data_IF_392450422738
#
_entry.id   IF_392450422738
#
_cell.length_a   1.000
_cell.length_b   1.000
_cell.length_c   1.000
_cell.angle_alpha   90.00
_cell.angle_beta   90.00
_cell.angle_gamma   90.00
#
_symmetry.space_group_name_H-M   'P 1'
#
loop_
_entity.id
_entity.type
_entity.pdbx_description
1 polymer ?
#
# COMPACT_ATOMS: atom_id res chain seq x y z
N UNK A 1 6.29 41.56 43.71
CA UNK A 1 5.42 42.20 42.22
C UNK A 1 5.12 41.53 41.32
N UNK A 2 4.11 40.95 41.25
CA UNK A 2 3.22 40.66 39.87
C UNK A 2 3.87 40.75 38.75
N UNK A 3 4.80 39.97 37.80
CA UNK A 3 5.35 40.36 36.78
C UNK A 3 4.18 40.94 35.44
N UNK A 4 3.95 41.92 35.72
CA UNK A 4 2.84 42.47 34.97
C UNK A 4 2.75 42.37 33.31
N UNK A 5 4.05 41.73 33.00
CA UNK A 5 4.03 41.06 31.56
C UNK A 5 3.26 39.71 31.74
N UNK A 6 3.06 38.86 32.42
CA UNK A 6 2.43 38.02 32.60
C UNK A 6 0.83 38.15 32.56
N UNK A 7 0.55 39.30 33.07
CA UNK A 7 -1.11 39.82 32.97
C UNK A 7 -1.72 40.28 31.38
N UNK A 8 -0.22 40.49 31.07
CA UNK A 8 -0.54 41.40 29.81
C UNK A 8 -1.10 40.31 28.78
N UNK A 9 0.23 39.49 28.71
CA UNK A 9 0.26 38.54 28.12
C UNK A 9 -1.64 37.57 28.10
N UNK A 10 -1.92 37.31 29.29
CA UNK A 10 -3.12 36.92 29.76
C UNK A 10 -4.37 37.62 29.66
N UNK A 11 -4.65 38.73 29.13
CA UNK A 11 -5.13 39.69 28.21
C UNK A 11 -4.97 39.51 27.17
N UNK A 12 -3.89 39.34 26.32
CA UNK A 12 -3.94 39.54 24.88
C UNK A 12 -4.39 38.53 24.40
N UNK A 13 -3.89 37.09 24.92
CA UNK A 13 -4.35 35.60 24.74
C UNK A 13 -6.00 35.19 24.65
N UNK A 14 -6.52 36.14 26.21
CA UNK A 14 -7.87 36.24 25.96
C UNK A 14 -8.96 36.89 25.18
N UNK A 15 -8.21 38.02 24.20
CA UNK A 15 -9.12 38.70 23.58
C UNK A 15 -8.84 37.78 21.88
N UNK A 16 -7.53 37.52 21.84
CA UNK A 16 -7.56 36.39 20.62
C UNK A 16 -8.16 35.39 20.44
N UNK A 17 -8.35 34.59 21.53
CA UNK A 17 -9.50 33.44 21.95
C UNK A 17 -10.85 33.94 21.57
N UNK A 18 -11.42 34.62 22.28
CA UNK A 18 -12.92 35.36 21.73
C UNK A 18 -12.63 35.81 20.41
N UNK A 19 -11.88 36.43 19.85
CA UNK A 19 -11.78 36.55 18.58
C UNK A 19 -11.68 35.24 17.60
N UNK A 20 -10.96 34.36 17.95
CA UNK A 20 -10.63 33.09 17.40
C UNK A 20 -12.54 32.06 17.33
N UNK A 21 -13.03 32.33 18.57
CA UNK A 21 -14.13 31.65 18.85
C UNK A 21 -15.15 32.74 18.10
N UNK A 22 -15.18 33.75 18.54
CA UNK A 22 -15.93 34.76 17.10
C UNK A 22 -16.08 33.97 15.79
N UNK A 23 -14.80 34.11 15.39
CA UNK A 23 -14.56 33.88 13.61
C UNK A 23 -15.24 32.50 13.34
N UNK A 24 -14.67 31.51 14.11
CA UNK A 24 -15.23 30.23 13.99
C UNK A 24 -17.21 29.61 14.25
N UNK A 25 -17.48 30.34 15.65
CA UNK A 25 -19.05 30.12 15.84
C UNK A 25 -19.57 31.33 14.70
N UNK A 26 -19.48 31.81 13.60
CA UNK A 26 -20.46 33.07 12.77
C UNK A 26 -20.67 31.93 11.75
N UNK A 27 -21.92 32.69 11.84
CA UNK A 27 -22.96 31.87 10.47
C UNK A 27 -22.13 32.38 9.22
N UNK A 28 -22.78 31.50 8.33
CA UNK A 28 -22.43 31.67 6.71
C UNK A 28 -22.96 32.78 6.63
N UNK A 29 -22.70 33.65 5.08
CA UNK A 29 -23.24 34.29 4.23
C UNK A 29 -23.69 34.33 2.98
N UNK A 30 -24.78 34.50 2.62
CA UNK A 30 -25.09 34.78 1.04
C UNK A 30 -24.21 35.99 0.41
N UNK A 31 -23.96 35.55 -1.03
CA UNK A 31 -23.59 36.70 -1.80
C UNK A 31 -24.47 38.19 -1.34
N UNK A 32 -25.27 38.33 -0.62
CA UNK A 32 -25.98 39.42 -0.72
C UNK A 32 -25.58 39.82 0.79
N UNK A 33 -24.97 39.38 1.68
CA UNK A 33 -24.77 39.35 2.76
C UNK A 33 -25.82 39.27 3.44
N UNK A 34 -26.44 38.19 3.88
CA UNK A 34 -27.73 37.61 4.56
C UNK A 34 -26.84 36.36 4.96
N UNK A 35 -27.53 36.51 6.63
CA UNK A 35 -27.38 35.10 6.96
C UNK A 35 -28.32 33.67 6.14
N UNK A 36 -27.27 32.64 6.04
CA UNK A 36 -27.40 31.44 5.74
C UNK A 36 -28.11 30.76 7.28
N UNK A 37 -29.40 30.19 7.03
CA UNK A 37 -29.60 29.03 8.06
C UNK A 37 -29.10 27.94 8.13
N UNK A 38 -28.79 27.46 9.48
CA UNK A 38 -27.94 26.31 9.30
C UNK A 38 -28.23 25.20 10.68
N UNK A 39 -28.69 24.24 10.76
CA UNK A 39 -29.03 23.47 11.43
C UNK A 39 -28.85 23.75 13.07
N UNK A 40 -27.77 24.83 13.62
CA UNK A 40 -27.93 25.21 14.50
C UNK A 40 -28.98 26.53 15.27
N UNK A 41 -29.25 27.15 13.91
CA UNK A 41 -29.66 28.84 13.37
C UNK A 41 -31.14 28.62 15.24
N UNK A 42 -32.02 27.55 15.21
CA UNK A 42 -32.92 27.33 16.27
C UNK A 42 -32.36 27.21 17.67
N UNK A 43 -31.07 27.22 17.89
CA UNK A 43 -30.63 26.78 19.30
C UNK A 43 -30.95 28.30 20.13
N UNK A 44 -30.04 28.21 21.53
CA UNK A 44 -30.17 29.24 22.19
C UNK A 44 -28.04 29.81 21.88
N UNK A 45 -28.06 31.04 21.77
CA UNK A 45 -26.69 31.55 20.89
C UNK A 45 -25.46 31.15 21.69
N UNK A 46 -25.07 30.69 22.86
CA UNK A 46 -24.33 30.11 23.36
C UNK A 46 -23.99 29.00 22.75
N UNK A 47 -24.76 28.07 22.50
CA UNK A 47 -25.32 26.22 22.07
C UNK A 47 -24.91 26.82 20.73
N UNK A 48 -25.17 27.88 19.94
CA UNK A 48 -24.76 27.80 18.63
C UNK A 48 -23.22 28.14 18.17
N UNK A 49 -22.89 29.02 19.20
CA UNK A 49 -21.51 28.99 18.71
C UNK A 49 -20.65 27.83 19.57
N UNK A 50 -20.94 27.31 20.31
CA UNK A 50 -20.51 25.77 20.78
C UNK A 50 -20.47 24.83 19.50
N UNK A 51 -21.82 24.97 19.17
CA UNK A 51 -21.68 23.61 17.75
C UNK A 51 -20.91 24.09 16.76
N UNK A 52 -21.01 25.14 16.17
CA UNK A 52 -20.59 25.97 15.08
C UNK A 52 -18.90 25.85 15.17
N UNK A 53 -17.77 26.29 16.35
CA UNK A 53 -17.10 25.73 16.97
C UNK A 53 -16.50 24.90 16.91
N UNK A 54 -17.02 23.94 17.48
CA UNK A 54 -17.33 22.07 17.30
C UNK A 54 -16.88 21.96 16.09
N UNK A 55 -18.53 22.28 14.99
CA UNK A 55 -18.39 21.91 14.06
C UNK A 55 -16.86 22.01 12.87
N UNK A 56 -16.31 23.03 12.80
CA UNK A 56 -15.24 24.02 12.26
C UNK A 56 -14.10 22.89 12.89
N UNK A 57 -14.15 22.76 14.41
CA UNK A 57 -12.73 22.06 14.79
C UNK A 57 -12.65 20.91 14.38
N UNK A 58 -14.03 19.80 14.00
CA UNK A 58 -14.08 18.88 13.46
C UNK A 58 -13.65 18.44 12.30
N UNK A 59 -14.19 19.76 11.22
CA UNK A 59 -13.89 19.87 10.02
C UNK A 59 -12.44 19.98 9.46
N UNK A 60 -11.82 20.75 10.72
CA UNK A 60 -10.28 20.82 10.22
C UNK A 60 -9.65 19.41 10.54
N UNK A 61 -9.83 19.02 11.67
CA UNK A 61 -9.35 17.52 12.28
C UNK A 61 -9.57 16.62 11.11
N UNK A 62 -10.67 16.28 10.63
CA UNK A 62 -10.98 15.64 9.07
C UNK A 62 -10.21 15.82 7.79
N UNK A 63 -10.00 17.18 7.53
CA UNK A 63 -9.19 17.42 6.39
C UNK A 63 -8.19 17.30 6.64
N UNK A 64 -6.96 17.18 7.84
CA UNK A 64 -5.88 16.74 8.34
C UNK A 64 -5.41 15.06 8.38
N UNK A 65 -7.06 14.66 8.73
CA UNK A 65 -7.19 13.15 8.94
C UNK A 65 -7.66 12.05 7.77
N UNK A 66 -8.21 12.36 7.13
CA UNK A 66 -9.51 11.58 6.48
C UNK A 66 -8.82 11.85 4.78
N UNK A 67 -8.29 11.13 3.80
CA UNK A 67 -7.97 11.15 2.89
C UNK A 67 -8.95 12.04 1.74
N UNK A 68 -8.58 12.06 0.65
CA UNK A 68 -9.10 13.39 0.11
C UNK A 68 -10.44 13.03 -1.07
N UNK A 69 -10.56 11.58 -0.80
CA UNK A 69 -11.58 10.91 -1.46
C UNK A 69 -11.97 10.00 -0.58
N UNK A 70 -13.27 9.40 -0.67
CA UNK A 70 -14.21 8.56 -0.22
C UNK A 70 -13.55 6.95 -0.85
N UNK A 71 -13.42 6.74 -2.06
CA UNK A 71 -13.10 5.94 -3.44
C UNK A 71 -11.84 6.34 -3.41
N UNK A 72 -10.82 5.46 -3.56
CA UNK A 72 -9.11 5.88 -4.12
C UNK A 72 -9.09 5.65 -5.37
N UNK A 73 -9.75 3.98 -5.93
CA UNK A 73 -9.54 3.91 -7.27
C UNK A 73 -11.09 4.07 -8.05
N UNK A 74 -11.04 4.10 -8.92
CA UNK A 74 -12.39 3.96 -9.69
C UNK A 74 -13.10 3.08 -9.77
N UNK A 75 -14.18 2.22 -10.16
CA UNK A 75 -14.77 1.17 -10.53
C UNK A 75 -14.17 0.33 -11.58
N UNK A 76 -13.80 -0.96 -11.08
CA UNK A 76 -13.60 -2.37 -12.04
C UNK A 76 -13.88 -2.00 -13.40
N UNK A 77 -13.05 -2.21 -14.25
CA UNK A 77 -12.69 -2.29 -15.97
C UNK A 77 -14.07 -3.66 -15.58
N UNK A 78 -15.57 -3.11 -16.99
CA UNK A 78 -16.50 -4.24 -17.22
C UNK A 78 -15.93 -4.93 -18.69
N UNK A 79 -16.27 -6.15 -19.02
CA UNK A 79 -15.89 -6.34 -20.63
C UNK A 79 -16.84 -5.41 -21.04
N UNK A 80 -16.04 -5.19 -22.49
CA UNK A 80 -14.98 -6.10 -23.10
C UNK A 80 -13.69 -5.73 -22.63
N UNK A 81 -13.12 -4.64 -21.14
CA UNK A 81 -11.79 -4.38 -21.18
C UNK A 81 -11.80 -5.31 -19.50
N UNK A 82 -10.20 -6.04 -19.88
CA UNK A 82 -9.97 -6.70 -19.10
C UNK A 82 -9.52 -6.35 -17.78
N UNK A 83 -9.52 -6.49 -16.88
CA UNK A 83 -9.39 -6.25 -15.34
C UNK A 83 -8.48 -7.03 -14.71
N UNK A 84 -6.77 -7.10 -14.48
CA UNK A 84 -6.24 -8.03 -13.95
C UNK A 84 -6.90 -8.45 -12.59
N UNK A 85 -6.40 -10.04 -12.54
CA UNK A 85 -6.95 -10.17 -11.40
C UNK A 85 -6.84 -10.28 -10.33
N UNK A 86 -5.64 -9.50 -9.91
CA UNK A 86 -5.31 -9.22 -8.06
C UNK A 86 -4.94 -8.09 -8.52
N UNK A 87 -4.77 -7.14 -7.15
CA UNK A 87 -4.68 -5.49 -7.41
C UNK A 87 -3.15 -5.39 -6.41
N UNK A 88 -2.32 -5.36 -7.06
CA UNK A 88 -0.45 -5.40 -5.81
C UNK A 88 -0.48 -3.59 -5.74
N UNK A 89 -0.20 -3.80 -4.41
CA UNK A 89 -0.12 -1.84 -3.90
C UNK A 89 1.51 -2.34 -3.31
N UNK A 90 2.47 -1.06 -3.93
CA UNK A 90 3.53 -1.30 -3.94
C UNK A 90 3.80 0.34 -3.25
N UNK A 91 4.82 -0.03 -1.91
CA UNK A 91 5.37 1.65 -1.38
C UNK A 91 6.25 2.14 -2.73
N UNK A 92 6.54 3.02 -2.74
CA UNK A 92 7.82 3.73 -3.65
C UNK A 92 9.43 3.73 -3.13
N UNK A 93 9.25 4.25 -1.62
CA UNK A 93 10.39 5.03 -1.15
C UNK A 93 11.15 3.31 -0.28
N UNK A 94 11.87 3.29 -0.10
CA UNK A 94 13.05 2.12 0.12
C UNK A 94 12.23 0.99 -0.35
N UNK A 95 11.48 0.83 -0.84
CA UNK A 95 10.83 -0.45 -1.44
C UNK A 95 11.42 -0.46 -3.22
N UNK A 96 11.15 0.83 -3.97
CA UNK A 96 11.58 0.37 -5.38
C UNK A 96 12.69 1.04 -5.33
N UNK A 97 13.22 2.59 -4.83
CA UNK A 97 14.00 3.65 -5.56
C UNK A 97 13.75 3.99 -3.59
N UNK A 98 15.59 4.53 -3.15
CA UNK A 98 16.02 5.02 -2.32
C UNK A 98 16.53 6.34 -2.23
N UNK A 99 16.12 7.59 -1.64
CA UNK A 99 16.36 8.30 -1.62
C UNK A 99 17.97 8.63 -1.20
N UNK A 100 19.03 9.19 -1.89
CA UNK A 100 20.20 9.22 -1.89
C UNK A 100 20.46 10.93 -1.85
N UNK A 101 21.43 11.50 -0.89
CA UNK A 101 21.40 12.85 -0.63
C UNK A 101 23.05 12.92 -0.68
N UNK A 102 23.81 13.52 -1.78
CA UNK A 102 25.32 14.55 -1.18
C UNK A 102 25.50 15.56 -1.59
N UNK A 103 26.22 15.99 -0.98
CA UNK A 103 26.60 18.02 -1.15
C UNK A 103 26.90 17.93 -2.49
N UNK A 104 27.52 17.22 -3.65
CA UNK A 104 27.61 17.57 -4.81
C UNK A 104 26.41 17.51 -6.05
N UNK A 105 25.53 16.43 -5.47
CA UNK A 105 24.64 16.42 -6.25
C UNK A 105 22.95 16.28 -5.66
N UNK A 106 22.94 17.02 -4.44
CA UNK A 106 21.32 17.36 -3.59
C UNK A 106 21.01 15.72 -3.75
N UNK A 107 19.60 15.65 -3.54
CA UNK A 107 18.99 14.69 -3.41
C UNK A 107 18.43 13.87 -5.08
N UNK A 108 18.67 12.90 -4.53
CA UNK A 108 18.59 11.78 -5.89
C UNK A 108 18.00 10.71 -5.58
N UNK A 109 17.18 9.56 -6.43
CA UNK A 109 16.47 8.88 -6.43
C UNK A 109 17.61 7.37 -7.11
N UNK A 110 17.87 6.47 -6.15
CA UNK A 110 18.48 5.11 -6.93
C UNK A 110 17.59 4.33 -7.38
N UNK A 111 17.85 3.69 -8.56
CA UNK A 111 16.53 2.94 -8.52
C UNK A 111 17.18 1.45 -7.92
N UNK A 112 16.12 0.62 -7.28
CA UNK A 112 16.51 -0.94 -6.55
C UNK A 112 16.66 -1.62 -7.80
N UNK A 113 17.75 -2.38 -7.97
CA UNK A 113 18.66 -3.31 -8.30
C UNK A 113 17.14 -4.32 -9.15
N UNK A 114 16.95 -4.25 -10.23
CA UNK A 114 15.55 -5.73 -10.89
C UNK A 114 14.42 -5.06 -11.00
N UNK A 115 14.10 -3.43 -10.68
CA UNK A 115 12.95 -3.16 -10.75
C UNK A 115 12.27 -2.98 -11.89
N UNK A 116 12.79 -2.50 -12.84
CA UNK A 116 12.91 -2.92 -14.33
C UNK A 116 11.87 -3.91 -14.70
N UNK A 117 12.78 -5.38 -14.69
CA UNK A 117 12.53 -6.02 -14.27
C UNK A 117 11.27 -7.05 -14.19
N UNK A 118 11.31 -6.88 -12.57
CA UNK A 118 9.67 -6.53 -11.88
C UNK A 118 8.78 -5.89 -12.56
N UNK A 119 8.79 -4.84 -12.51
CA UNK A 119 7.47 -3.61 -13.30
C UNK A 119 7.13 -5.06 -14.64
N UNK A 120 7.67 -4.90 -15.37
CA UNK A 120 7.36 -6.22 -16.24
C UNK A 120 7.21 -7.28 -15.73
N UNK A 121 7.22 -8.21 -15.04
CA UNK A 121 6.92 -9.33 -14.97
C UNK A 121 5.30 -9.23 -13.90
N UNK A 122 5.58 -8.19 -13.22
CA UNK A 122 3.98 -8.04 -12.57
C UNK A 122 2.75 -6.84 -13.52
N UNK A 123 3.12 -6.14 -15.03
CA UNK A 123 2.31 -5.44 -15.15
C UNK A 123 1.58 -6.23 -16.09
N UNK A 124 0.03 -5.81 -16.14
CA UNK A 124 -0.96 -5.73 -16.61
C UNK A 124 -0.87 -6.87 -18.04
N UNK A 125 -1.39 -7.85 -18.26
CA UNK A 125 -2.47 -8.24 -17.64
C UNK A 125 -2.28 -8.73 -15.72
N UNK A 126 -1.48 -9.31 -15.15
CA UNK A 126 -1.08 -9.82 -14.22
C UNK A 126 -1.60 -9.68 -13.17
N UNK A 127 -0.95 -8.12 -12.72
CA UNK A 127 -1.84 -7.49 -11.91
C UNK A 127 -2.47 -5.68 -12.21
N UNK A 128 -3.14 -5.73 -11.22
CA UNK A 128 -3.13 -3.88 -11.28
C UNK A 128 -1.92 -3.51 -10.58
N UNK A 129 -1.00 -2.48 -11.28
CA UNK A 129 -0.20 -1.95 -10.74
C UNK A 129 -0.57 -0.84 -9.48
N UNK A 130 -0.56 -0.91 -8.46
CA UNK A 130 -0.87 0.89 -7.57
C UNK A 130 0.44 1.25 -6.95
N UNK A 131 0.73 2.11 -7.47
CA UNK A 131 1.67 3.12 -6.35
C UNK A 131 0.90 3.31 -5.22
N UNK A 132 1.46 3.28 -3.89
CA UNK A 132 0.41 4.08 -2.71
C UNK A 132 1.69 4.26 -1.74
N UNK A 133 1.78 5.28 -1.43
CA UNK A 133 3.34 6.17 -0.55
C UNK A 133 2.58 7.25 0.46
N UNK A 134 3.32 7.26 1.38
CA UNK A 134 2.90 8.43 2.34
C UNK A 134 4.15 9.71 2.11
N UNK A 135 4.77 9.38 0.73
CA UNK A 135 5.17 11.16 0.26
C UNK A 135 4.27 11.61 -0.60
N UNK A 136 4.71 12.72 -0.92
CA UNK A 136 4.30 14.31 -1.55
C UNK A 136 4.06 14.06 -2.91
N UNK A 137 2.84 14.07 -3.76
CA UNK A 137 2.68 13.94 -5.12
C UNK A 137 4.01 14.59 -5.53
N UNK A 138 4.04 16.01 -5.63
CA UNK A 138 4.92 16.69 -5.93
C UNK A 138 6.52 16.29 -6.32
N UNK A 139 6.62 15.48 -5.31
CA UNK A 139 8.09 14.49 -5.32
C UNK A 139 8.23 13.19 -6.05
N UNK A 140 6.83 12.76 -5.54
CA UNK A 140 6.36 11.25 -6.38
C UNK A 140 6.02 10.90 -7.99
N UNK A 141 5.42 12.01 -8.61
CA UNK A 141 5.29 11.85 -10.03
C UNK A 141 6.35 12.02 -10.75
N UNK A 142 6.98 12.65 -10.66
CA UNK A 142 8.19 13.21 -11.49
C UNK A 142 9.19 11.52 -11.22
N UNK A 143 9.67 10.99 -10.21
CA UNK A 143 10.37 9.76 -9.99
C UNK A 143 9.47 8.68 -10.86
N UNK A 144 8.00 8.63 -10.34
CA UNK A 144 7.45 7.49 -10.94
C UNK A 144 7.76 7.81 -12.60
N UNK A 145 7.56 8.69 -13.54
CA UNK A 145 7.63 8.99 -14.31
C UNK A 145 9.07 8.31 -15.38
N UNK A 146 9.66 8.39 -14.57
CA UNK A 146 11.51 8.31 -14.46
C UNK A 146 11.51 6.69 -14.56
N UNK A 147 10.48 6.29 -13.47
CA UNK A 147 11.11 4.56 -13.16
C UNK A 147 10.44 4.06 -14.07
N UNK A 148 9.32 4.20 -14.90
CA UNK A 148 7.82 3.40 -15.21
C UNK A 148 8.10 4.41 -17.05
N UNK A 149 8.65 3.98 -17.83
CA UNK A 149 8.76 4.70 -18.56
C UNK A 149 7.49 3.79 -19.99
N UNK A 150 7.05 2.91 -19.31
CA UNK A 150 6.36 1.85 -20.07
C UNK A 150 5.17 1.98 -19.73
N UNK A 151 4.56 2.72 -18.53
CA UNK A 151 3.02 2.75 -17.99
C UNK A 151 2.62 1.51 -17.80
N UNK A 152 3.47 1.23 -16.78
CA UNK A 152 2.67 -0.41 -16.24
C UNK A 152 2.05 0.22 -14.98
N UNK A 153 2.12 0.87 -14.38
CA UNK A 153 1.63 1.67 -13.00
C UNK A 153 0.31 2.17 -13.05
N UNK A 154 -0.78 1.14 -13.34
CA UNK A 154 -2.27 1.77 -13.10
C UNK A 154 -2.58 3.20 -12.46
N UNK A 155 -2.27 3.17 -11.21
CA UNK A 155 -2.33 4.14 -9.99
C UNK A 155 -2.09 4.54 -9.20
N UNK A 156 -1.67 5.69 -9.17
CA UNK A 156 -0.40 6.80 -8.25
C UNK A 156 -1.55 7.16 -6.71
N UNK A 157 -1.33 6.83 -5.89
CA UNK A 157 -1.92 7.03 -4.23
C UNK A 157 -0.94 7.79 -3.90
N UNK A 158 -0.82 8.84 -3.60
CA UNK A 158 0.13 10.29 -2.31
C UNK A 158 -0.42 9.90 -1.36
N UNK A 159 0.59 10.84 -0.46
CA UNK A 159 -0.05 11.56 1.02
C UNK A 159 -1.38 11.60 1.16
N UNK A 160 -2.21 12.54 0.03
CA UNK A 160 -3.61 13.00 0.40
C UNK A 160 -4.34 11.97 0.14
N UNK A 161 -4.05 10.51 -0.34
CA UNK A 161 -4.54 9.45 -0.19
C UNK A 161 -4.82 8.78 1.30
N UNK A 162 -3.77 8.91 2.15
CA UNK A 162 -3.73 7.88 3.49
C UNK A 162 -4.56 8.58 4.19
N UNK A 163 -4.92 7.89 5.59
CA UNK A 163 -5.36 8.65 6.84
C UNK A 163 -3.97 8.42 7.63
N UNK A 164 -4.64 10.01 7.85
CA UNK A 164 -3.23 10.18 9.65
C UNK A 164 -3.90 10.00 10.90
N UNK A 165 -3.53 8.81 11.14
CA UNK A 165 -3.64 8.52 12.50
C UNK A 165 -2.62 8.17 13.50
N UNK A 166 -2.89 8.33 14.66
CA UNK A 166 -1.70 8.79 15.79
C UNK A 166 -0.08 8.71 15.10
N UNK A 167 -0.46 10.46 14.62
CA UNK A 167 0.63 10.63 14.09
C UNK A 167 1.61 10.07 12.97
N UNK A 168 0.56 9.08 12.15
CA UNK A 168 1.23 8.53 11.24
C UNK A 168 0.39 8.20 10.03
N UNK A 169 0.97 8.09 8.81
CA UNK A 169 -0.01 8.15 7.43
C UNK A 169 0.01 6.45 7.54
N UNK A 170 -1.50 6.55 7.26
CA UNK A 170 -1.86 4.96 7.17
C UNK A 170 -2.55 4.79 6.00
N UNK A 171 -2.10 3.99 5.00
CA UNK A 171 -2.98 2.97 3.61
C UNK A 171 -4.15 2.37 4.39
N UNK A 172 -5.44 3.14 4.00
CA UNK A 172 -6.14 2.64 4.14
C UNK A 172 -7.12 2.06 3.12
N UNK A 173 -7.04 0.69 3.37
CA UNK A 173 -7.54 -0.25 2.02
C UNK A 173 -9.12 -0.68 1.84
N UNK A 174 -9.59 -0.13 2.79
CA UNK A 174 -11.28 0.01 2.82
C UNK A 174 -12.04 1.17 1.92
N UNK A 175 -10.94 2.19 1.29
CA UNK A 175 -10.58 3.09 0.55
C UNK A 175 -10.86 2.42 -0.78
N UNK A 176 -9.99 1.63 -0.80
CA UNK A 176 -9.17 1.11 -2.19
C UNK A 176 -9.93 0.94 -3.48
N UNK A 177 -11.48 0.95 -2.81
CA UNK A 177 -12.60 0.24 -4.04
C UNK A 177 -12.12 -1.08 -4.81
N UNK A 178 -11.77 -2.15 -3.49
CA UNK A 178 -11.09 -3.17 -4.39
C UNK A 178 -11.30 -4.57 -3.22
N UNK A 179 -11.61 -5.77 -4.09
CA UNK A 179 -12.12 -7.00 -3.34
C UNK A 179 -10.57 -6.94 -2.02
N UNK A 180 -10.44 -7.06 -0.81
CA UNK A 180 -9.38 -7.36 0.07
C UNK A 180 -8.93 -8.50 -0.09
N UNK A 181 -9.71 -9.83 -0.82
CA UNK A 181 -9.05 -10.72 -0.55
C UNK A 181 -8.25 -11.24 -1.69
N UNK A 182 -8.30 -9.99 -2.97
CA UNK A 182 -7.57 -9.59 -3.96
C UNK A 182 -6.25 -9.02 -4.32
N UNK A 183 -6.28 -8.61 -3.10
CA UNK A 183 -5.01 -6.92 -2.65
C UNK A 183 -3.93 -7.70 -2.09
N UNK A 184 -2.94 -7.40 -2.72
CA UNK A 184 -1.52 -7.60 -1.95
C UNK A 184 -1.02 -5.98 -1.64
N UNK A 185 -0.52 -6.14 -0.49
CA UNK A 185 0.27 -4.52 -0.20
C UNK A 185 1.82 -5.35 0.02
N UNK A 186 2.72 -4.60 -0.75
CA UNK A 186 4.06 -4.44 0.14
C UNK A 186 4.59 -3.77 0.18
N UNK A 187 5.05 -3.61 1.63
CA UNK A 187 5.87 -2.65 2.30
C UNK A 187 6.80 -2.74 3.25
N UNK A 188 7.54 -2.01 3.31
CA UNK A 188 8.59 -2.41 4.66
C UNK A 188 8.36 -1.73 5.70
N UNK A 189 7.63 -1.03 6.05
CA UNK A 189 6.78 -0.37 7.12
C UNK A 189 5.43 -0.95 7.49
N UNK A 190 5.29 -1.48 8.64
CA UNK A 190 4.09 -2.32 9.35
C UNK A 190 3.12 -0.92 9.36
N UNK A 191 3.42 0.04 10.24
CA UNK A 191 2.67 1.05 10.54
C UNK A 191 1.85 1.56 9.51
N UNK A 192 2.22 1.55 8.01
CA UNK A 192 1.84 2.40 7.19
C UNK A 192 0.82 1.17 6.38
N UNK A 193 0.49 -0.04 7.19
CA UNK A 193 -0.78 -1.14 6.66
C UNK A 193 -1.36 -1.48 8.14
N UNK A 194 -1.14 -0.59 9.03
CA UNK A 194 -1.89 -1.25 10.28
C UNK A 194 -3.34 -1.48 10.23
N UNK A 195 -4.08 -0.82 9.47
CA UNK A 195 -5.53 -1.16 9.60
C UNK A 195 -5.40 -2.50 8.97
N UNK A 196 -4.94 -3.12 7.67
CA UNK A 196 -5.20 -4.09 6.90
C UNK A 196 -4.00 -4.80 7.27
N UNK A 197 -3.54 -5.52 8.55
CA UNK A 197 -2.15 -6.17 8.33
C UNK A 197 -2.33 -7.05 7.61
N UNK A 198 -3.61 -7.97 7.61
CA UNK A 198 -3.48 -9.54 7.02
C UNK A 198 -3.55 -9.06 5.21
N UNK A 199 -3.30 -8.08 4.75
CA UNK A 199 -3.30 -7.91 3.12
C UNK A 199 -1.82 -7.56 2.64
N UNK A 200 -0.91 -7.20 4.26
CA UNK A 200 0.47 -6.67 4.43
C UNK A 200 1.28 -8.21 3.91
N UNK A 201 2.54 -8.00 3.06
CA UNK A 201 4.23 -8.62 2.78
C UNK A 201 4.81 -8.01 3.19
N UNK A 202 5.22 -8.17 4.53
CA UNK A 202 6.23 -6.86 4.76
C UNK A 202 8.16 -7.46 3.94
N UNK A 203 8.44 -7.05 3.49
CA UNK A 203 9.78 -7.23 3.33
C UNK A 203 10.78 -6.28 3.55
N UNK A 204 12.11 -6.56 3.85
CA UNK A 204 13.52 -5.72 4.37
C UNK A 204 12.95 -4.52 3.86
N UNK A 205 13.77 -3.35 4.34
CA UNK A 205 13.59 -1.74 4.33
C UNK A 205 14.74 -1.87 3.06
N UNK A 206 14.89 -1.64 1.67
CA UNK A 206 15.94 -1.24 1.21
C UNK A 206 16.86 -0.23 1.17
N UNK A 207 18.45 -0.18 1.69
CA UNK A 207 19.48 0.60 2.23
C UNK A 207 19.76 1.40 0.82
N UNK A 208 19.46 1.19 -0.50
CA UNK A 208 20.52 1.54 -1.56
C UNK A 208 21.71 1.01 -1.85
N UNK A 209 21.65 -0.43 -1.26
CA UNK A 209 22.48 -1.66 -1.86
C UNK A 209 22.45 -2.40 -3.17
N UNK A 210 23.59 -2.40 -4.18
CA UNK A 210 23.17 -2.82 -5.80
C UNK A 210 23.53 -4.26 -5.91
N UNK A 211 24.17 -5.12 -4.56
CA UNK A 211 23.82 -6.54 -4.64
C UNK A 211 22.35 -6.99 -4.46
N UNK A 212 21.38 -6.19 -4.07
CA UNK A 212 20.10 -6.45 -3.48
C UNK A 212 19.23 -7.71 -4.75
N UNK A 213 18.77 -8.79 -4.78
CA UNK A 213 18.16 -9.07 -5.48
C UNK A 213 16.38 -9.71 -4.90
N UNK A 214 16.45 -9.48 -4.17
CA UNK A 214 14.54 -8.96 -3.36
C UNK A 214 13.50 -9.26 -4.60
N UNK A 215 13.57 -8.18 -5.27
CA UNK A 215 12.85 -8.38 -6.29
C UNK A 215 12.57 -9.24 -7.13
N UNK A 216 13.37 -9.82 -7.66
CA UNK A 216 13.38 -11.21 -8.15
C UNK A 216 12.66 -12.00 -7.68
N UNK A 217 12.93 -12.45 -6.43
CA UNK A 217 12.58 -13.44 -5.73
C UNK A 217 10.97 -12.95 -5.27
N UNK A 218 10.69 -11.53 -5.08
CA UNK A 218 9.42 -11.38 -4.89
C UNK A 218 8.31 -11.70 -6.16
N UNK A 219 9.03 -11.14 -7.40
CA UNK A 219 8.36 -11.24 -8.63
C UNK A 219 7.54 -12.94 -8.63
N UNK A 220 8.60 -13.89 -8.23
CA UNK A 220 8.51 -15.52 -8.38
C UNK A 220 7.27 -15.72 -7.41
N UNK A 221 7.64 -15.09 -6.21
CA UNK A 221 6.48 -15.64 -5.08
C UNK A 221 4.96 -14.81 -5.67
N UNK A 222 5.18 -13.56 -6.73
CA UNK A 222 3.63 -13.03 -6.92
C UNK A 222 3.06 -13.93 -7.97
N UNK A 223 4.07 -14.39 -9.13
CA UNK A 223 3.68 -15.25 -9.99
C UNK A 223 3.31 -16.56 -9.76
N UNK A 224 3.49 -17.08 -8.46
CA UNK A 224 3.31 -18.44 -7.64
C UNK A 224 1.97 -18.16 -7.53
N UNK A 225 1.34 -17.11 -6.62
CA UNK A 225 0.18 -16.92 -6.28
C UNK A 225 -0.97 -16.67 -7.82
N UNK A 226 -0.55 -15.88 -8.30
CA UNK A 226 -1.26 -15.47 -9.88
C UNK A 226 -1.54 -17.20 -10.39
N UNK A 227 -0.41 -18.00 -10.26
CA UNK A 227 -0.55 -19.47 -11.33
C UNK A 227 -1.15 -20.12 -10.64
N UNK A 228 -0.99 -20.17 -9.14
CA UNK A 228 -2.44 -20.75 -8.14
C UNK A 228 -3.59 -21.10 -8.34
N UNK A 229 -4.01 -19.74 -8.43
CA UNK A 229 -5.40 -18.90 -8.78
C UNK A 229 -5.93 -18.93 -7.33
N UNK A 230 -5.23 -18.58 -6.05
CA UNK A 230 -5.28 -18.38 -5.00
C UNK A 230 -6.96 -17.10 -5.03
N UNK A 231 -7.80 -17.99 -4.28
CA UNK A 231 -9.02 -17.12 -4.12
C UNK A 231 -9.36 -16.10 -3.18
N UNK A 232 -8.51 -16.51 -1.86
CA UNK A 232 -7.87 -15.22 -0.44
C UNK A 232 -6.80 -15.11 -0.14
N UNK A 233 -6.15 -14.34 -1.31
CA UNK A 233 -4.54 -14.03 -0.81
C UNK A 233 -4.23 -14.00 0.60
N UNK A 234 -4.78 -13.60 1.42
CA UNK A 234 -4.29 -13.42 3.06
C UNK A 234 -4.09 -14.34 4.01
N UNK A 235 -4.78 -15.75 3.11
CA UNK A 235 -4.02 -17.00 3.94
C UNK A 235 -2.70 -17.77 3.69
N UNK A 236 -2.60 -17.01 2.39
CA UNK A 236 -1.26 -17.35 1.94
C UNK A 236 -0.06 -15.97 2.70
N UNK A 237 -0.81 -15.32 2.99
CA UNK A 237 -0.11 -13.91 3.56
C UNK A 237 0.16 -14.17 4.99
N UNK A 238 -1.03 -14.61 5.38
CA UNK A 238 -0.84 -15.09 7.17
C UNK A 238 -0.07 -16.05 7.19
N UNK A 239 0.42 -17.14 6.44
CA UNK A 239 1.06 -18.22 6.69
C UNK A 239 2.68 -17.42 6.63
N UNK A 240 3.28 -16.75 5.74
CA UNK A 240 4.40 -16.62 5.41
C UNK A 240 4.22 -14.58 6.43
N UNK A 241 3.89 -13.83 6.98
CA UNK A 241 4.00 -13.37 7.98
C UNK A 241 4.26 -13.48 9.36
N UNK A 242 4.49 -15.18 9.16
CA UNK A 242 4.99 -15.47 10.72
C UNK A 242 6.20 -15.87 10.95
N UNK A 243 7.05 -15.66 9.80
CA UNK A 243 8.65 -15.59 9.83
C UNK A 243 9.11 -14.36 9.60
N UNK A 244 10.55 -14.03 10.04
CA UNK A 244 11.09 -12.70 9.93
C UNK A 244 11.55 -12.47 8.63
N UNK A 245 12.07 -13.36 7.63
CA UNK A 245 11.96 -13.13 6.48
C UNK A 245 11.31 -13.98 5.27
N UNK A 246 9.71 -13.63 4.99
CA UNK A 246 8.73 -13.68 4.05
C UNK A 246 9.51 -14.60 3.19
N UNK A 247 10.85 -14.36 2.53
CA UNK A 247 11.00 -14.58 0.89
C UNK A 247 11.93 -15.70 0.94
N UNK A 248 12.72 -15.24 1.98
CA UNK A 248 13.54 -16.89 2.24
C UNK A 248 12.70 -18.22 2.59
N UNK A 249 11.82 -18.08 3.31
CA UNK A 249 10.82 -19.17 3.61
C UNK A 249 10.09 -20.07 2.36
N UNK A 250 9.74 -18.70 1.49
CA UNK A 250 9.49 -19.08 0.06
C UNK A 250 9.97 -19.82 -0.80
N UNK A 251 11.35 -19.27 -0.80
CA UNK A 251 12.46 -19.83 -1.72
C UNK A 251 12.91 -21.09 -0.72
N UNK A 252 12.93 -21.41 1.17
CA UNK A 252 13.02 -22.76 0.97
C UNK A 252 12.03 -23.68 0.34
N UNK A 253 10.69 -23.36 0.74
CA UNK A 253 9.46 -24.19 0.52
C UNK A 253 9.35 -24.81 -1.02
N UNK A 254 9.94 -23.44 -1.54
CA UNK A 254 9.33 -23.67 -3.51
C UNK A 254 10.79 -24.78 -3.55
N UNK A 255 11.94 -24.86 -2.85
CA UNK A 255 13.17 -25.84 -3.30
C UNK A 255 12.70 -26.99 -2.48
N UNK A 256 12.27 -26.95 -1.34
CA UNK A 256 11.80 -28.41 -1.01
C UNK A 256 10.79 -29.21 -1.72
N UNK A 257 9.73 -28.42 -2.91
CA UNK A 257 8.81 -28.99 -3.69
C UNK A 257 9.47 -29.39 -4.22
N UNK A 258 10.59 -28.77 -5.34
CA UNK A 258 11.27 -29.06 -6.53
C UNK A 258 11.29 -30.62 -6.36
N UNK A 259 12.95 -30.96 -5.04
CA UNK A 259 13.68 -31.76 -4.81
C UNK A 259 11.83 -33.15 -4.71
N UNK A 260 11.13 -32.96 -4.00
CA UNK A 260 10.20 -33.98 -4.55
C UNK A 260 9.49 -33.99 -5.39
N UNK A 261 9.27 -33.34 -6.45
CA UNK A 261 8.97 -33.24 -7.56
C UNK A 261 9.75 -34.43 -8.34
N UNK A 262 11.35 -34.29 -8.20
CA UNK A 262 12.64 -35.04 -8.47
C UNK A 262 12.47 -36.13 -7.95
N UNK A 263 12.17 -36.52 -7.07
CA UNK A 263 12.27 -37.94 -6.36
C UNK A 263 11.01 -38.71 -6.50
N UNK A 264 9.50 -37.80 -6.80
CA UNK A 264 8.60 -38.53 -7.45
C UNK A 264 8.92 -39.13 -8.85
N UNK A 265 9.11 -38.01 -9.64
CA UNK A 265 9.71 -38.65 -10.75
C UNK A 265 10.93 -39.96 -10.89
N UNK A 266 12.02 -39.70 -10.17
CA UNK A 266 12.57 -41.04 -9.96
C UNK A 266 12.06 -42.45 -9.65
N UNK A 267 11.18 -41.93 -8.51
CA UNK A 267 10.79 -43.54 -8.38
C UNK A 267 9.41 -43.70 -9.32
N UNK A 268 8.94 -42.94 -10.48
CA UNK A 268 7.99 -43.37 -11.45
C UNK A 268 9.11 -44.09 -12.67
N UNK A 269 9.96 -42.80 -13.06
CA UNK A 269 11.32 -43.70 -13.85
C UNK A 269 11.74 -45.41 -13.76
N UNK A 270 12.42 -45.72 -12.65
CA UNK A 270 12.92 -46.79 -11.41
C UNK A 270 11.23 -48.00 -11.60
N UNK A 271 10.28 -47.62 -11.23
CA UNK A 271 9.19 -48.34 -11.06
C UNK A 271 8.84 -49.25 -12.84
N UNK A 272 8.58 -47.96 -13.83
CA UNK A 272 8.80 -48.42 -15.06
C UNK A 272 9.91 -49.05 -15.66
N UNK A 273 10.82 -49.11 -15.27
CA UNK A 273 12.23 -49.70 -15.63
C UNK A 273 11.90 -51.09 -15.20
N UNK A 274 11.05 -51.10 -13.63
CA UNK A 274 11.21 -52.64 -13.36
C UNK A 274 9.83 -53.33 -13.85
N UNK A 275 8.81 -52.43 -14.48
CA UNK A 275 7.85 -52.67 -15.33
C UNK A 275 8.80 -53.55 -16.38
N UNK A 276 8.85 -52.59 -17.37
CA UNK A 276 9.34 -52.94 -18.59
C UNK A 276 10.66 -53.94 -18.98
N UNK A 277 11.09 -54.45 -17.27
CA UNK A 277 12.42 -55.60 -17.54
C UNK A 277 11.58 -57.22 -17.19
N UNK A 278 10.77 -56.91 -16.37
CA UNK A 278 9.57 -57.95 -16.32
C UNK A 278 8.45 -58.45 -17.51
N UNK A 279 8.32 -57.63 -18.31
CA UNK A 279 7.83 -57.73 -19.51
C UNK A 279 8.60 -58.14 -21.11
N UNK A 280 9.54 -58.89 -20.04
CA UNK A 280 10.12 -59.75 -21.55
C UNK A 280 9.59 -60.74 -22.21
N UNK A 281 9.01 -61.24 -23.32
CA UNK A 281 7.90 -62.13 -23.91
C UNK A 281 9.09 -63.54 -23.37
N UNK A 282 8.08 -64.25 -22.83
CA UNK A 282 8.86 -65.77 -22.77
C UNK A 282 9.24 -66.43 -23.72
N UNK A 283 8.97 -65.79 -25.06
CA UNK A 283 9.00 -66.62 -26.48
C UNK A 283 10.00 -66.77 -27.01
N UNK A 284 11.54 -66.21 -26.36
CA UNK A 284 12.82 -66.78 -26.48
C UNK A 284 13.36 -67.83 -25.61
N UNK A 285 12.73 -68.52 -24.66
CA UNK A 285 13.19 -69.39 -23.99
C UNK A 285 13.01 -70.40 -23.76
N UNK A 286 13.91 -71.60 -24.74
CA UNK A 286 13.82 -73.17 -25.16
C UNK A 286 13.38 -73.10 -26.59
N UNK A 287 13.83 -72.94 -27.60
CA UNK A 287 14.72 -74.25 -28.74
C UNK A 287 15.49 -73.84 -29.84
#
# INVERSE_FOLDING_TARGET
>A
MMNYGFAAFGVFMGIGFTYLVYQLGRPNYDEHGNVIEDEFSNLPFFEQIYKRVKRELNYYTRLVQEPSREKLLPDPLKHPYIQPPYTLVLEMTDLLVHPDWTYQTGWRFKKRPGVDQFLEAVAPPQFEIVIYTAEQGMTVFPILDALDPNGYIMYRLVRDATRFVDGHHVKDLGALNRDLSRVIVIDWNEESVKLHPENAFKLPRWSGNDDDTTLFDLAAFLKTILTSNVNDVRDVLNYYRQFDNPLEMFKENRRKYLMQMEEEQNKQQDSNKVLISSWKPSFLRNR
#
